data_IF_523736884485
#
_entry.id   IF_523736884485
#
_cell.length_a   1.000
_cell.length_b   1.000
_cell.length_c   1.000
_cell.angle_alpha   90.00
_cell.angle_beta   90.00
_cell.angle_gamma   90.00
#
_symmetry.space_group_name_H-M   'P 1'
#
loop_
_entity.id
_entity.type
_entity.pdbx_description
1 polymer ?
#
# COMPACT_ATOMS: atom_id res chain seq x y z
N UNK A 1 -67.02 -2.71 -16.39
CA UNK A 1 -67.82 -1.66 -17.18
C UNK A 1 -67.58 -0.64 -17.95
N UNK A 2 -66.56 -0.72 -18.90
CA UNK A 2 -66.48 0.36 -19.87
C UNK A 2 -67.32 1.56 -19.57
N UNK A 3 -66.53 2.72 -20.59
CA UNK A 3 -65.65 3.02 -21.33
C UNK A 3 -64.67 3.98 -21.29
N UNK A 4 -63.86 4.31 -21.71
CA UNK A 4 -62.88 4.63 -23.12
C UNK A 4 -63.62 5.87 -23.61
N UNK A 5 -63.05 7.25 -23.84
CA UNK A 5 -63.15 8.09 -25.04
C UNK A 5 -62.39 9.12 -25.14
N UNK A 6 -61.34 9.62 -25.37
CA UNK A 6 -61.01 10.55 -26.17
C UNK A 6 -61.35 12.42 -25.92
N UNK A 7 -60.33 12.86 -26.29
CA UNK A 7 -59.67 13.88 -27.02
C UNK A 7 -58.47 14.54 -27.38
N UNK A 8 -58.13 13.92 -28.85
CA UNK A 8 -57.23 14.97 -29.49
C UNK A 8 -57.41 16.32 -29.50
N UNK A 9 -56.68 16.96 -29.46
CA UNK A 9 -56.52 18.64 -29.87
C UNK A 9 -55.86 19.16 -29.03
N UNK A 10 -54.36 19.99 -29.07
CA UNK A 10 -53.48 20.96 -28.86
C UNK A 10 -52.26 20.65 -29.87
N UNK A 11 -51.88 20.38 -30.57
CA UNK A 11 -51.11 20.29 -31.92
C UNK A 11 -51.03 21.38 -32.39
N UNK A 12 -49.99 22.65 -32.51
CA UNK A 12 -49.78 23.59 -33.13
C UNK A 12 -49.77 24.74 -32.54
N UNK A 13 -48.77 25.51 -31.93
CA UNK A 13 -48.36 26.62 -31.81
C UNK A 13 -46.27 26.40 -30.80
N UNK A 14 -46.30 26.16 -31.13
CA UNK A 14 -44.68 26.11 -30.69
C UNK A 14 -43.40 25.96 -31.98
N UNK A 15 -43.70 26.38 -32.81
CA UNK A 15 -42.68 26.25 -33.93
C UNK A 15 -42.50 27.72 -34.34
N UNK A 16 -41.42 28.48 -33.62
CA UNK A 16 -41.12 29.86 -33.93
C UNK A 16 -39.61 30.23 -32.76
N UNK A 17 -39.08 29.31 -31.77
CA UNK A 17 -38.14 29.71 -30.70
C UNK A 17 -36.93 29.09 -31.04
N UNK A 18 -36.80 28.13 -31.85
CA UNK A 18 -35.62 27.00 -31.80
C UNK A 18 -34.48 27.43 -32.25
N UNK A 19 -34.21 29.11 -33.05
CA UNK A 19 -33.06 28.73 -33.85
C UNK A 19 -32.44 29.91 -33.27
N UNK A 20 -31.97 30.23 -32.25
CA UNK A 20 -31.09 30.86 -31.38
C UNK A 20 -30.32 30.75 -30.33
N UNK A 21 -30.40 29.27 -30.57
CA UNK A 21 -29.15 28.43 -29.65
C UNK A 21 -28.24 27.20 -30.04
N UNK A 22 -27.53 27.72 -31.30
CA UNK A 22 -26.85 26.91 -31.65
C UNK A 22 -25.50 27.20 -31.33
N UNK A 23 -25.31 28.08 -30.30
CA UNK A 23 -23.57 28.14 -30.22
C UNK A 23 -23.15 28.61 -28.90
N UNK A 24 -23.97 27.82 -27.74
CA UNK A 24 -23.31 28.02 -26.70
C UNK A 24 -22.55 26.47 -26.73
N UNK A 25 -21.37 26.54 -26.90
CA UNK A 25 -20.15 25.39 -26.54
C UNK A 25 -20.38 25.18 -25.05
N UNK A 26 -20.48 23.86 -24.84
CA UNK A 26 -20.78 23.25 -23.47
C UNK A 26 -19.41 23.54 -22.41
N UNK A 27 -20.31 23.98 -21.28
CA UNK A 27 -19.21 25.05 -20.32
C UNK A 27 -17.97 23.25 -20.46
N UNK A 28 -16.82 23.64 -20.68
CA UNK A 28 -15.77 22.56 -20.52
C UNK A 28 -16.05 21.66 -19.26
N UNK A 29 -16.26 20.47 -19.13
CA UNK A 29 -15.97 19.70 -17.90
C UNK A 29 -14.70 20.23 -17.16
N UNK A 30 -14.84 20.50 -15.26
CA UNK A 30 -13.95 21.21 -15.27
C UNK A 30 -12.94 19.95 -15.14
N UNK A 31 -11.70 20.76 -15.47
CA UNK A 31 -10.38 20.26 -15.91
C UNK A 31 -9.51 19.35 -14.40
N UNK A 32 -10.18 18.12 -14.49
CA UNK A 32 -9.44 17.01 -12.95
C UNK A 32 -8.03 17.72 -12.65
N UNK A 33 -7.90 18.50 -11.82
CA UNK A 33 -6.58 18.61 -11.36
C UNK A 33 -5.36 17.47 -11.16
N UNK A 34 -4.73 17.72 -11.77
CA UNK A 34 -3.60 16.85 -11.82
C UNK A 34 -3.07 16.39 -10.35
N UNK A 35 -2.99 14.93 -10.87
CA UNK A 35 -2.57 14.13 -9.35
C UNK A 35 -1.41 15.10 -8.32
N UNK A 36 -1.33 15.23 -6.97
CA UNK A 36 -0.24 16.27 -6.32
C UNK A 36 0.69 14.49 -5.68
N UNK A 37 1.98 14.68 -5.70
CA UNK A 37 2.65 14.32 -5.07
C UNK A 37 2.20 13.98 -3.93
N UNK A 38 2.50 12.25 -2.91
CA UNK A 38 1.92 12.53 -2.03
C UNK A 38 3.53 11.30 -0.82
N UNK A 39 3.67 12.09 -0.59
CA UNK A 39 5.29 11.25 -0.11
C UNK A 39 5.13 10.44 1.56
N UNK A 40 5.79 9.59 1.89
CA UNK A 40 5.93 9.32 3.40
C UNK A 40 7.20 8.96 3.59
N UNK A 41 7.80 9.11 4.75
CA UNK A 41 9.33 8.24 5.13
C UNK A 41 8.71 7.41 6.40
N UNK A 42 9.19 5.92 6.81
CA UNK A 42 9.23 5.33 7.59
C UNK A 42 10.34 4.58 8.21
N UNK A 43 10.50 4.69 9.64
CA UNK A 43 11.69 3.66 10.27
C UNK A 43 11.15 2.69 10.82
N UNK A 44 12.32 1.73 11.18
CA UNK A 44 11.68 0.37 11.98
C UNK A 44 13.06 0.25 12.78
N UNK A 45 12.66 -0.06 14.21
CA UNK A 45 14.22 -0.20 14.90
C UNK A 45 14.03 -1.82 15.57
N UNK A 46 14.75 -2.76 14.79
CA UNK A 46 14.62 -4.38 15.38
C UNK A 46 15.45 -4.74 16.77
N UNK A 47 14.66 -4.96 17.78
CA UNK A 47 15.22 -5.55 18.53
C UNK A 47 15.58 -6.98 18.70
N UNK A 48 16.46 -7.84 18.81
CA UNK A 48 16.47 -9.30 18.33
C UNK A 48 17.65 -9.61 20.14
N UNK A 49 16.68 -10.88 20.06
CA UNK A 49 17.23 -11.18 21.60
C UNK A 49 18.86 -12.05 21.52
N UNK A 50 19.46 -12.58 20.73
CA UNK A 50 20.62 -13.03 20.61
C UNK A 50 21.45 -12.34 19.05
N UNK A 51 21.33 -11.38 18.74
CA UNK A 51 21.91 -10.86 17.47
C UNK A 51 22.09 -8.82 18.00
N UNK A 52 22.70 -8.07 17.02
CA UNK A 52 22.82 -6.87 16.87
C UNK A 52 21.27 -6.44 16.71
N UNK A 53 20.98 -5.14 17.37
CA UNK A 53 19.84 -4.19 16.83
C UNK A 53 19.86 -3.58 15.52
N UNK A 54 19.18 -3.65 15.11
CA UNK A 54 19.25 -2.55 13.79
C UNK A 54 18.49 -1.58 13.18
N UNK A 55 18.45 -0.83 12.86
CA UNK A 55 17.52 0.00 11.71
C UNK A 55 16.84 -0.19 10.37
N UNK A 56 16.03 -0.50 10.11
CA UNK A 56 15.58 -0.36 8.87
C UNK A 56 14.84 1.22 7.96
N UNK A 57 14.88 1.85 7.19
CA UNK A 57 14.44 2.72 6.25
C UNK A 57 13.51 2.88 5.36
N UNK A 58 12.53 3.25 5.34
CA UNK A 58 12.23 3.19 3.80
C UNK A 58 11.24 5.36 3.15
N UNK A 59 11.35 5.30 2.13
CA UNK A 59 11.00 6.60 1.82
C UNK A 59 10.04 6.11 0.48
N UNK A 60 8.51 6.69 0.39
CA UNK A 60 7.87 6.43 -0.70
C UNK A 60 7.58 7.79 -1.23
N UNK A 61 7.33 7.49 -2.51
CA UNK A 61 7.05 9.02 -3.36
C UNK A 61 5.03 8.51 -4.56
N UNK A 62 4.57 8.82 -4.18
CA UNK A 62 3.11 8.32 -4.81
C UNK A 62 2.37 9.71 -5.77
N UNK A 63 2.48 8.89 -7.31
CA UNK A 63 1.78 9.86 -7.70
C UNK A 63 0.40 9.67 -8.77
N UNK A 64 -0.65 9.87 -8.91
CA UNK A 64 -1.94 9.11 -9.24
C UNK A 64 -1.08 7.49 -9.50
N UNK A 65 -0.58 7.11 -10.42
CA UNK A 65 -0.10 5.23 -10.73
C UNK A 65 1.08 4.78 -10.29
N UNK A 66 1.78 6.07 -9.95
CA UNK A 66 3.17 5.84 -10.06
C UNK A 66 3.53 5.84 -8.77
N UNK A 67 4.03 4.96 -8.24
CA UNK A 67 4.80 4.28 -7.06
C UNK A 67 6.16 4.75 -7.01
N UNK A 68 6.92 5.24 -6.14
CA UNK A 68 7.98 5.58 -6.27
C UNK A 68 8.54 4.88 -4.15
N UNK A 69 9.88 4.28 -4.77
CA UNK A 69 10.34 3.95 -3.55
C UNK A 69 11.87 3.56 -2.86
N UNK A 70 12.39 4.29 -1.89
CA UNK A 70 13.81 4.03 -1.85
C UNK A 70 13.61 3.48 -0.24
N UNK A 71 14.77 2.25 -0.15
CA UNK A 71 14.80 1.30 1.24
C UNK A 71 16.27 2.06 1.85
N UNK A 72 16.54 1.36 2.92
CA UNK A 72 17.41 1.25 3.50
C UNK A 72 17.96 -0.05 4.32
N UNK A 73 19.00 -0.90 4.51
CA UNK A 73 18.84 -1.96 5.76
C UNK A 73 17.58 -3.28 5.22
N UNK A 74 16.77 -2.93 4.50
CA UNK A 74 15.64 -3.70 4.22
C UNK A 74 15.50 -4.92 3.14
N UNK A 75 16.43 -4.92 2.19
CA UNK A 75 16.88 -6.90 1.50
C UNK A 75 18.09 -7.17 2.66
N UNK A 76 18.87 -6.60 3.16
CA UNK A 76 20.08 -6.89 3.95
C UNK A 76 20.97 -6.40 4.56
N UNK A 77 21.53 -6.01 5.39
CA UNK A 77 22.10 -5.05 6.40
C UNK A 77 23.33 -4.42 5.10
N UNK A 78 23.43 -3.19 5.61
CA UNK A 78 24.50 -1.76 4.73
C UNK A 78 23.99 -2.19 3.49
N UNK A 79 22.61 -2.31 3.01
CA UNK A 79 21.98 -2.30 1.07
C UNK A 79 21.41 -1.76 1.25
N UNK A 80 21.80 -0.56 -0.08
CA UNK A 80 20.22 -0.17 -0.18
C UNK A 80 19.41 -0.61 -1.49
N UNK A 81 18.44 0.34 -1.79
CA UNK A 81 17.67 -0.14 -3.28
C UNK A 81 16.02 0.96 -3.66
N UNK A 82 16.41 0.38 -4.81
CA UNK A 82 15.53 1.61 -5.14
C UNK A 82 14.04 1.03 -6.24
N UNK A 83 13.13 1.42 -6.29
CA UNK A 83 12.12 1.10 -6.46
C UNK A 83 10.73 1.51 -7.62
N UNK A 84 10.90 1.11 -8.45
CA UNK A 84 9.55 1.40 -9.60
C UNK A 84 8.14 0.68 -9.64
N UNK A 85 7.33 1.28 -9.09
CA UNK A 85 6.25 0.32 -9.05
C UNK A 85 4.98 1.61 -9.60
N UNK A 86 3.71 0.55 -9.96
CA UNK A 86 2.69 0.74 -10.55
C UNK A 86 1.01 0.52 -9.62
N UNK A 87 0.56 1.31 -9.32
CA UNK A 87 -0.45 1.34 -8.44
C UNK A 87 -2.13 1.19 -8.87
N UNK A 88 -2.89 0.11 -8.79
CA UNK A 88 -3.64 -0.31 -9.49
C UNK A 88 -5.03 -0.61 -8.55
N UNK A 89 -5.91 0.59 -8.14
CA UNK A 89 -6.87 0.26 -7.67
C UNK A 89 -8.48 -0.31 -7.70
N UNK A 90 -9.18 -1.35 -7.61
CA UNK A 90 -10.27 -2.00 -7.50
C UNK A 90 -11.45 -1.83 -6.61
N UNK A 91 -12.62 -2.01 -6.63
CA UNK A 91 -13.79 -2.16 -5.80
C UNK A 91 -14.00 -0.91 -5.22
N UNK A 92 -14.72 -0.74 -4.75
CA UNK A 92 -15.75 0.25 -3.75
C UNK A 92 -16.13 -0.09 -2.19
N UNK A 93 -16.90 -1.19 -1.86
CA UNK A 93 -16.61 -1.40 -0.14
C UNK A 93 -15.40 -2.33 -0.20
N UNK A 94 -14.99 -3.05 -0.86
CA UNK A 94 -13.93 -3.78 -0.61
C UNK A 94 -13.05 -3.46 -1.55
N UNK A 95 -12.00 -2.74 -1.14
CA UNK A 95 -11.03 -1.94 -2.00
C UNK A 95 -9.95 -3.15 -1.58
N UNK A 96 -8.80 -2.85 -3.41
CA UNK A 96 -8.21 -3.27 -3.19
C UNK A 96 -6.86 -2.38 -3.92
N UNK A 97 -6.09 -2.15 -3.11
CA UNK A 97 -4.59 -1.80 -4.05
C UNK A 97 -3.68 -2.60 -4.28
N UNK A 98 -3.00 -2.76 -5.27
CA UNK A 98 -2.21 -3.75 -5.86
C UNK A 98 -1.47 -2.51 -6.43
N UNK A 99 0.34 -2.94 -6.14
CA UNK A 99 1.45 -2.29 -6.31
C UNK A 99 2.08 -3.75 -6.87
N UNK A 100 2.50 -4.06 -8.19
CA UNK A 100 3.79 -4.47 -8.67
C UNK A 100 4.78 -3.18 -9.03
N UNK A 101 6.18 -3.98 -8.44
CA UNK A 101 7.09 -2.96 -8.77
C UNK A 101 8.60 -3.93 -9.01
N UNK A 102 9.54 -3.01 -9.63
CA UNK A 102 10.65 -3.77 -9.90
C UNK A 102 11.51 -3.10 -9.05
N UNK A 103 12.55 -3.50 -8.49
CA UNK A 103 13.45 -2.53 -7.78
C UNK A 103 15.28 -3.10 -8.26
N UNK A 104 16.28 -2.16 -8.06
CA UNK A 104 17.46 -2.52 -8.03
C UNK A 104 17.99 -2.49 -6.62
N UNK A 105 18.79 -3.31 -5.90
CA UNK A 105 19.47 -3.50 -4.91
C UNK A 105 21.06 -3.52 -4.94
N UNK A 106 21.56 -2.87 -3.98
CA UNK A 106 22.95 -2.32 -4.12
C UNK A 106 23.67 -2.04 -2.36
N UNK A 107 24.62 -3.01 -2.66
CA UNK A 107 25.78 -2.64 -1.12
C UNK A 107 26.12 -3.99 -1.09
N UNK A 108 25.90 -4.80 0.21
CA UNK A 108 26.24 -5.70 0.40
C UNK A 108 25.81 -6.79 -0.08
N UNK A 109 24.30 -6.79 -0.27
CA UNK A 109 23.48 -7.36 -1.22
C UNK A 109 23.26 -6.71 -2.81
N UNK A 110 23.37 -7.44 -4.19
CA UNK A 110 23.25 -6.80 -4.65
C UNK A 110 22.65 -7.81 -5.86
N UNK A 111 21.73 -6.87 -6.70
CA UNK A 111 20.99 -7.85 -7.37
C UNK A 111 19.63 -6.67 -7.95
N UNK A 112 18.34 -7.21 -8.79
CA UNK A 112 17.32 -7.01 -9.15
C UNK A 112 16.24 -7.68 -8.33
N UNK A 113 15.29 -7.29 -7.98
CA UNK A 113 13.65 -7.86 -7.20
C UNK A 113 12.72 -7.11 -7.90
N UNK A 114 11.84 -8.17 -8.83
CA UNK A 114 10.52 -8.39 -9.18
C UNK A 114 9.77 -8.21 -7.67
N UNK A 115 8.68 -7.22 -7.29
CA UNK A 115 8.30 -7.42 -5.96
C UNK A 115 6.44 -6.79 -6.07
N UNK A 116 5.92 -6.79 -5.09
CA UNK A 116 4.74 -6.04 -5.07
C UNK A 116 4.37 -5.82 -3.36
N UNK A 117 3.28 -4.44 -3.72
CA UNK A 117 2.57 -4.06 -2.56
C UNK A 117 1.23 -4.49 -2.48
N UNK A 118 0.21 -5.12 -1.90
CA UNK A 118 -1.46 -5.48 -1.93
C UNK A 118 -1.54 -4.89 -0.42
N UNK A 119 -2.93 -4.09 -0.27
CA UNK A 119 -3.67 -3.73 0.44
C UNK A 119 -5.31 -3.96 0.03
N UNK A 120 -5.96 -4.39 0.97
CA UNK A 120 -7.40 -5.01 0.88
C UNK A 120 -8.16 -4.07 1.93
N UNK A 121 -8.57 -3.65 1.81
CA UNK A 121 -9.63 -3.10 3.08
C UNK A 121 -11.45 -3.32 2.70
N UNK A 122 -11.63 -3.83 4.39
CA UNK A 122 -13.24 -4.29 3.83
C UNK A 122 -13.29 -3.53 5.44
N UNK A 123 -14.39 -2.81 5.67
CA UNK A 123 -14.79 -2.44 6.23
C UNK A 123 -13.47 -1.33 7.78
N UNK A 124 -13.98 -2.47 8.54
CA UNK A 124 -12.89 -2.40 10.18
C UNK A 124 -11.21 -3.03 9.88
N UNK A 125 -11.17 -3.62 8.88
CA UNK A 125 -10.16 -4.71 8.51
C UNK A 125 -9.75 -4.48 7.23
N UNK A 126 -7.89 -4.47 7.16
CA UNK A 126 -6.69 -4.43 6.31
C UNK A 126 -6.35 -5.57 6.43
N UNK A 127 -5.83 -6.17 5.43
CA UNK A 127 -4.99 -7.21 4.97
C UNK A 127 -3.87 -6.20 4.14
N UNK A 128 -2.47 -6.14 4.73
CA UNK A 128 -1.39 -5.58 3.82
C UNK A 128 -0.43 -6.81 4.14
N UNK A 129 -0.09 -6.67 2.38
CA UNK A 129 0.67 -8.06 1.84
C UNK A 129 1.91 -6.61 0.93
N UNK A 130 3.39 -7.56 1.11
CA UNK A 130 4.57 -7.34 0.46
C UNK A 130 5.06 -8.27 0.10
N UNK A 131 6.14 -8.24 -0.85
CA UNK A 131 6.79 -9.57 -0.99
C UNK A 131 7.35 -9.15 -2.33
N UNK A 132 8.74 -10.03 -2.60
CA UNK A 132 9.82 -9.82 -3.08
C UNK A 132 10.41 -11.24 -3.14
N UNK A 133 11.24 -11.20 -4.69
CA UNK A 133 12.33 -12.40 -4.24
C UNK A 133 13.77 -11.27 -5.76
N UNK A 134 14.55 -11.48 -4.80
CA UNK A 134 16.04 -10.94 -5.22
C UNK A 134 16.54 -12.01 -5.80
N UNK A 135 16.88 -11.76 -6.69
CA UNK A 135 17.95 -12.72 -8.19
C UNK A 135 19.15 -11.72 -7.54
N UNK A 136 20.22 -12.09 -6.73
CA UNK A 136 21.24 -11.44 -6.27
C UNK A 136 22.71 -11.96 -7.90
N UNK A 137 23.10 -10.84 -8.20
CA UNK A 137 24.31 -11.02 -8.80
C UNK A 137 25.34 -11.58 -8.76
N UNK A 138 26.03 -11.70 -7.31
CA UNK A 138 26.94 -12.47 -7.35
C UNK A 138 26.51 -13.69 -7.17
N UNK A 139 26.18 -14.37 -6.78
CA UNK A 139 25.63 -15.90 -6.24
C UNK A 139 24.04 -16.12 -6.53
N UNK A 140 23.78 -17.20 -7.05
CA UNK A 140 22.42 -17.62 -7.28
C UNK A 140 21.84 -18.28 -5.80
N UNK A 141 23.21 -18.81 -5.03
CA UNK A 141 22.80 -19.49 -3.48
C UNK A 141 22.40 -18.35 -2.74
N UNK A 142 22.29 -17.13 -3.07
CA UNK A 142 22.23 -15.41 -1.96
C UNK A 142 20.70 -15.77 -2.67
N UNK A 143 20.24 -16.13 -3.51
CA UNK A 143 18.59 -15.42 -4.31
C UNK A 143 17.59 -15.89 -2.55
N UNK A 144 16.79 -14.94 -2.62
CA UNK A 144 15.82 -15.30 -1.16
C UNK A 144 14.13 -14.76 -2.13
N UNK A 145 13.49 -15.31 -1.50
CA UNK A 145 12.17 -14.90 -0.98
C UNK A 145 11.73 -14.43 -0.03
N UNK A 146 11.46 -12.70 0.15
CA UNK A 146 10.70 -11.94 1.07
C UNK A 146 9.45 -12.04 1.21
N UNK A 147 8.75 -11.85 2.37
CA UNK A 147 7.03 -11.95 2.77
C UNK A 147 6.95 -10.83 3.66
N UNK A 148 6.20 -9.59 4.02
CA UNK A 148 5.55 -8.99 5.47
C UNK A 148 4.04 -9.17 4.90
N UNK A 149 3.32 -9.77 6.16
CA UNK A 149 1.95 -9.50 6.24
C UNK A 149 1.19 -9.28 7.50
N UNK A 150 0.27 -8.77 6.96
CA UNK A 150 -0.90 -7.88 8.24
C UNK A 150 -1.55 -8.39 8.42
N UNK A 151 -2.62 -8.81 8.97
CA UNK A 151 -4.33 -8.74 9.09
C UNK A 151 -4.67 -7.86 10.16
N UNK A 152 -5.36 -6.68 10.14
CA UNK A 152 -5.78 -6.11 11.24
C UNK A 152 -6.91 -5.58 11.78
N UNK A 153 -7.45 -5.39 12.54
CA UNK A 153 -8.49 -4.87 12.52
C UNK A 153 -8.62 -3.56 13.39
N UNK A 154 -9.64 -2.17 13.06
CA UNK A 154 -9.52 -0.51 13.73
C UNK A 154 -11.11 -0.65 14.56
N UNK A 155 -10.58 -1.08 15.91
CA UNK A 155 -11.78 -1.14 17.05
C UNK A 155 -12.10 0.82 16.68
N UNK A 156 -11.44 1.96 16.55
CA UNK A 156 -11.34 3.08 16.74
C UNK A 156 -10.29 3.16 15.48
N UNK A 157 -10.95 4.94 14.89
CA UNK A 157 -9.97 5.25 13.29
C UNK A 157 -8.26 5.29 13.72
N UNK A 158 -8.40 5.96 14.81
CA UNK A 158 -6.85 6.04 14.95
C UNK A 158 -5.92 4.91 15.57
N UNK A 159 -6.62 3.22 15.95
CA UNK A 159 -5.82 2.19 16.60
C UNK A 159 -6.55 1.08 15.76
N UNK A 160 -5.24 0.47 15.00
CA UNK A 160 -5.41 -1.03 14.77
C UNK A 160 -4.42 -2.08 15.64
N UNK A 161 -5.12 -3.06 15.59
CA UNK A 161 -4.17 -4.23 16.17
C UNK A 161 -4.59 -5.64 15.31
N UNK A 162 -3.41 -6.26 15.30
CA UNK A 162 -3.63 -7.23 14.41
C UNK A 162 -2.91 -8.37 15.16
N UNK A 163 -2.22 -9.56 13.41
CA UNK A 163 -1.65 -10.44 13.34
C UNK A 163 -0.66 -9.97 12.49
N UNK A 164 0.61 -10.53 12.86
CA UNK A 164 1.70 -10.00 11.70
C UNK A 164 2.69 -11.39 11.57
N UNK A 165 3.01 -11.62 10.28
CA UNK A 165 3.63 -12.57 9.84
C UNK A 165 4.64 -12.26 8.68
N UNK A 166 6.38 -12.47 8.70
CA UNK A 166 7.29 -12.55 7.86
C UNK A 166 8.52 -13.78 7.73
N UNK A 167 8.56 -13.60 6.56
CA UNK A 167 9.49 -14.21 6.07
C UNK A 167 10.58 -13.71 5.16
N UNK A 168 11.84 -13.80 6.21
CA UNK A 168 13.58 -12.98 5.24
C UNK A 168 14.17 -13.92 5.62
N UNK A 169 15.16 -13.60 4.97
CA UNK A 169 16.98 -14.04 5.16
C UNK A 169 17.67 -13.57 6.09
N UNK A 170 17.48 -12.05 6.32
CA UNK A 170 17.83 -10.94 7.06
C UNK A 170 18.08 -11.35 8.43
N UNK A 171 16.95 -12.22 8.74
CA UNK A 171 17.07 -12.62 10.07
C UNK A 171 17.39 -14.23 10.30
N UNK A 172 18.84 -14.27 11.09
CA UNK A 172 19.12 -15.43 11.74
C UNK A 172 18.22 -16.17 12.67
N UNK A 173 17.44 -16.18 12.49
CA UNK A 173 16.34 -17.17 13.40
C UNK A 173 16.24 -18.70 13.42
N UNK A 174 16.11 -19.28 14.26
CA UNK A 174 15.61 -20.74 13.97
C UNK A 174 14.05 -21.20 13.17
N UNK A 175 13.53 -19.81 12.51
CA UNK A 175 12.19 -20.01 11.83
C UNK A 175 12.46 -19.87 10.59
N UNK A 176 12.18 -20.07 9.77
CA UNK A 176 12.06 -19.55 8.04
C UNK A 176 10.72 -18.42 8.35
N UNK A 177 9.69 -18.33 9.33
CA UNK A 177 8.33 -17.95 8.57
C UNK A 177 8.22 -17.20 10.42
N UNK A 178 8.22 -16.01 10.87
CA UNK A 178 7.99 -15.78 11.80
C UNK A 178 6.94 -14.96 11.85
N UNK A 179 5.88 -15.05 12.99
CA UNK A 179 4.48 -14.86 13.05
C UNK A 179 4.46 -13.86 14.84
N UNK A 180 3.34 -13.13 14.85
CA UNK A 180 3.52 -12.40 15.66
C UNK A 180 2.33 -11.37 15.90
N UNK A 181 1.79 -10.33 16.72
CA UNK A 181 1.05 -9.71 17.05
C UNK A 181 1.70 -7.67 16.63
N UNK A 182 0.67 -7.29 16.04
CA UNK A 182 1.08 -5.73 16.02
C UNK A 182 0.02 -5.05 16.47
N UNK A 183 0.21 -3.95 17.53
CA UNK A 183 -1.00 -2.50 17.30
C UNK A 183 0.17 -1.19 16.88
N UNK A 184 -0.79 -0.45 15.64
CA UNK A 184 -0.15 0.65 15.66
C UNK A 184 -1.23 2.06 15.97
N UNK A 185 -1.17 3.19 16.28
CA UNK A 185 -1.84 4.44 16.68
C UNK A 185 -1.27 5.62 15.61
N UNK A 186 -2.13 5.92 14.95
CA UNK A 186 -2.14 6.69 14.27
C UNK A 186 -3.14 8.48 15.04
N UNK A 187 -1.42 9.36 15.04
CA UNK A 187 -1.73 10.90 15.54
C UNK A 187 -1.67 11.83 14.35
N UNK A 188 -2.21 12.40 13.78
CA UNK A 188 -2.40 13.16 12.32
C UNK A 188 -1.43 12.60 11.11
N UNK A 189 -0.79 12.77 10.64
CA UNK A 189 0.43 12.21 9.57
C UNK A 189 1.10 11.05 10.40
N UNK A 190 1.19 11.09 12.03
CA UNK A 190 1.84 9.89 12.40
C UNK A 190 1.69 9.05 12.39
N UNK A 191 2.14 7.68 12.14
CA UNK A 191 2.02 6.29 12.59
C UNK A 191 2.96 5.77 13.42
N UNK A 192 3.10 5.28 14.57
CA UNK A 192 3.48 4.52 15.71
C UNK A 192 3.19 2.86 15.68
N UNK A 193 3.87 1.96 15.36
CA UNK A 193 3.73 0.46 15.55
C UNK A 193 4.92 -0.09 16.61
N UNK A 194 4.40 -0.94 17.36
CA UNK A 194 5.27 -1.99 17.85
C UNK A 194 4.89 -3.27 17.37
N UNK A 195 5.51 -3.90 17.02
CA UNK A 195 5.36 -5.81 16.93
C UNK A 195 5.99 -6.85 17.66
N UNK A 196 5.83 -7.70 18.05
CA UNK A 196 6.18 -8.90 18.49
C UNK A 196 5.90 -10.19 18.04
N UNK A 197 7.15 -10.22 17.19
CA UNK A 197 7.07 -12.00 16.80
C UNK A 197 7.61 -13.02 17.70
N UNK A 198 6.75 -13.99 17.49
CA UNK A 198 7.73 -15.31 17.87
C UNK A 198 6.67 -15.20 19.14
N UNK A 199 6.02 -14.49 19.96
CA UNK A 199 5.54 -14.30 21.24
C UNK A 199 4.92 -15.94 21.80
N UNK A 200 5.54 -16.08 22.30
CA UNK A 200 5.42 -17.84 23.55
C UNK A 200 6.03 -18.53 22.67
N UNK A 201 7.18 -18.20 22.17
CA UNK A 201 7.96 -19.59 21.47
C UNK A 201 9.71 -18.71 22.23
N UNK A 202 10.58 -19.69 21.57
CA UNK A 202 12.31 -18.87 21.37
C UNK A 202 12.33 -18.07 20.84
N UNK A 203 13.34 -16.78 21.57
CA UNK A 203 13.82 -15.51 20.37
C UNK A 203 12.78 -14.91 20.24
N UNK A 204 11.96 -14.02 21.01
CA UNK A 204 10.98 -13.09 20.65
C UNK A 204 11.91 -12.22 19.80
N UNK A 205 11.05 -11.62 18.87
CA UNK A 205 12.04 -10.35 18.56
C UNK A 205 10.99 -9.20 18.61
N UNK A 206 11.28 -8.33 19.11
CA UNK A 206 10.15 -6.86 18.67
C UNK A 206 11.03 -5.92 18.07
N UNK A 207 10.00 -5.58 16.86
CA UNK A 207 9.87 -4.63 16.41
C UNK A 207 9.27 -2.72 16.79
N UNK A 208 9.47 -2.25 16.76
CA UNK A 208 9.32 -0.30 16.93
C UNK A 208 9.23 0.10 15.59
N UNK A 209 7.96 0.91 15.00
CA UNK A 209 7.86 1.84 13.97
C UNK A 209 7.79 3.18 14.13
N UNK A 210 7.84 3.89 13.36
CA UNK A 210 7.75 5.35 13.17
C UNK A 210 7.51 5.27 11.47
N UNK A 211 5.71 6.26 10.73
CA UNK A 211 5.70 6.51 9.83
C UNK A 211 5.14 7.91 9.61
N UNK A 212 5.94 8.80 8.72
CA UNK A 212 5.65 9.71 8.46
C UNK A 212 4.33 10.16 6.98
N UNK A 213 3.18 10.67 6.97
CA UNK A 213 2.84 11.36 5.79
C UNK A 213 3.27 12.73 5.67
N UNK A 214 3.31 13.15 4.03
CA UNK A 214 3.37 14.71 4.01
C UNK A 214 3.00 14.80 2.73
#
# INVERSE_FOLDING_TARGET
MKPVWLSWAAALLASASALAQADAKPPAAPEEAAPSWAFSASGYAYFLPDDKDYGVGTVTADRGWVHLEARYNYEGLHTGSLWLGATFSFGKDLKLDLTPMVGGVFGDTNGVAPGFHLTLDYKKFELYSEGEYLFDTNSHENNFFYSWNELTYAPVEWLRAGLVSQRTRAYKTSLDVQRGILVRAQVKSWTFGVYIFNFGWTDPTTVASVTFGF
#
